data_IF_942589017427
#
_entry.id   IF_942589017427
#
_cell.length_a   1.000
_cell.length_b   1.000
_cell.length_c   1.000
_cell.angle_alpha   90.00
_cell.angle_beta   90.00
_cell.angle_gamma   90.00
#
_symmetry.space_group_name_H-M   'P 1'
#
loop_
_entity.id
_entity.type
_entity.pdbx_description
1 polymer ?
#
# COMPACT_ATOMS: atom_id res chain seq x y z
N UNK A 1 -1.49 6.68 23.94
CA UNK A 1 -0.75 6.81 23.04
C UNK A 1 -1.18 6.24 21.54
N UNK A 2 -1.81 6.82 21.18
CA UNK A 2 -2.26 6.11 19.34
C UNK A 2 -0.64 5.79 19.02
N UNK A 3 -1.04 4.27 18.40
CA UNK A 3 -0.15 3.32 18.07
C UNK A 3 -0.34 4.16 16.31
N UNK A 4 0.93 4.75 15.90
CA UNK A 4 0.92 5.35 14.62
C UNK A 4 1.35 3.70 14.30
N UNK A 5 0.64 2.73 13.53
CA UNK A 5 1.13 2.02 12.39
C UNK A 5 1.83 2.17 11.32
N UNK A 6 3.29 1.83 11.36
CA UNK A 6 4.21 2.44 10.49
C UNK A 6 3.41 1.21 9.07
N UNK A 7 2.72 2.37 8.29
CA UNK A 7 1.97 1.20 6.94
C UNK A 7 3.70 1.20 6.37
N UNK A 8 3.99 -0.60 6.36
CA UNK A 8 4.95 -1.07 6.00
C UNK A 8 4.56 -0.56 4.63
N UNK A 9 5.48 0.33 3.59
CA UNK A 9 5.20 0.71 2.11
C UNK A 9 5.47 -0.36 1.20
N UNK A 10 6.55 -0.98 1.52
CA UNK A 10 6.83 -2.42 0.64
C UNK A 10 6.77 -3.62 1.67
N UNK A 11 6.55 -4.62 0.71
CA UNK A 11 6.75 -6.27 1.01
C UNK A 11 8.11 -6.23 2.40
N UNK A 12 9.03 -5.85 1.74
CA UNK A 12 10.77 -5.93 2.96
C UNK A 12 10.03 -5.30 3.98
N UNK A 13 9.32 -3.99 4.10
CA UNK A 13 9.24 -3.48 5.26
C UNK A 13 8.42 -4.84 6.38
N UNK A 14 7.26 -5.06 5.81
CA UNK A 14 6.41 -6.37 6.35
C UNK A 14 7.35 -7.33 6.76
N UNK A 15 8.25 -7.93 5.99
CA UNK A 15 9.36 -8.91 6.44
C UNK A 15 9.87 -8.51 7.36
N UNK A 16 10.31 -7.02 7.74
CA UNK A 16 11.31 -6.41 8.74
C UNK A 16 11.04 -6.19 10.05
N UNK A 17 9.46 -5.92 10.27
CA UNK A 17 8.59 -6.15 10.50
C UNK A 17 8.48 -7.38 11.59
N UNK A 18 8.52 -8.40 11.57
CA UNK A 18 8.13 -10.07 11.89
C UNK A 18 9.19 -10.36 13.21
N UNK A 19 8.73 -11.12 14.34
CA UNK A 19 9.68 -11.62 15.43
C UNK A 19 11.08 -12.26 14.82
N UNK A 20 11.92 -11.88 15.75
CA UNK A 20 13.23 -11.82 15.56
C UNK A 20 13.04 -14.09 15.48
N UNK A 21 12.02 -14.53 16.24
CA UNK A 21 12.03 -15.92 15.90
C UNK A 21 12.29 -16.15 14.61
N UNK A 22 10.63 -15.57 13.73
CA UNK A 22 10.26 -16.21 12.41
C UNK A 22 11.38 -15.56 11.23
N UNK A 23 12.03 -14.44 11.33
CA UNK A 23 12.97 -14.13 10.39
C UNK A 23 13.99 -15.06 10.80
N UNK A 24 14.78 -15.36 11.67
CA UNK A 24 15.71 -16.41 11.81
C UNK A 24 15.31 -17.58 11.09
N UNK A 25 14.35 -18.00 11.07
CA UNK A 25 13.32 -19.20 10.57
C UNK A 25 13.31 -19.37 9.20
N UNK A 26 13.19 -17.84 8.78
CA UNK A 26 12.95 -17.65 7.24
C UNK A 26 13.87 -17.83 6.58
N UNK A 27 15.35 -17.33 7.21
CA UNK A 27 16.48 -17.61 6.94
C UNK A 27 17.26 -19.00 7.02
N UNK A 28 16.89 -19.66 6.99
CA UNK A 28 16.87 -21.31 6.47
C UNK A 28 16.37 -21.25 5.08
N UNK A 29 15.52 -20.64 4.49
CA UNK A 29 15.58 -20.84 2.95
C UNK A 29 16.86 -20.44 2.49
N UNK A 30 16.83 -20.52 1.55
CA UNK A 30 18.34 -20.02 0.61
C UNK A 30 17.42 -19.26 -0.36
N UNK A 31 16.43 -19.52 -0.86
CA UNK A 31 15.53 -18.44 -1.63
C UNK A 31 15.03 -16.84 -0.94
N UNK A 32 15.06 -17.05 0.08
CA UNK A 32 15.00 -15.58 0.91
C UNK A 32 15.59 -15.08 1.15
N UNK A 33 16.64 -15.42 1.08
CA UNK A 33 18.42 -14.99 1.90
C UNK A 33 18.61 -14.08 0.54
N UNK A 34 18.04 -14.77 -0.83
CA UNK A 34 18.41 -14.42 -2.13
C UNK A 34 17.62 -12.76 -2.37
N UNK A 35 16.52 -13.40 -1.99
CA UNK A 35 15.17 -12.47 -2.41
C UNK A 35 15.37 -10.57 -1.42
N UNK A 36 15.88 -11.13 0.09
CA UNK A 36 16.42 -9.92 0.47
C UNK A 36 17.50 -9.52 0.17
N UNK A 37 18.69 -10.04 -0.88
CA UNK A 37 19.48 -9.34 -1.30
C UNK A 37 19.21 -8.78 -2.31
N UNK A 38 18.10 -9.03 -3.23
CA UNK A 38 17.88 -8.61 -4.40
C UNK A 38 17.40 -6.92 -4.24
N UNK A 39 16.43 -7.38 -3.05
CA UNK A 39 15.61 -6.17 -2.54
C UNK A 39 16.55 -4.82 -1.68
N UNK A 40 17.34 -5.21 -1.24
CA UNK A 40 18.48 -4.41 -0.30
C UNK A 40 18.57 -3.00 -1.34
N UNK A 41 19.07 -1.77 -0.40
CA UNK A 41 19.69 -0.75 -1.20
C UNK A 41 20.89 -1.27 -1.83
N UNK A 42 21.38 -0.42 -2.69
CA UNK A 42 23.08 -0.74 -3.55
C UNK A 42 24.04 -0.56 -2.51
N UNK A 43 24.14 0.40 -1.47
CA UNK A 43 25.14 0.34 -0.22
C UNK A 43 25.05 -0.81 0.33
N UNK A 44 23.79 -1.20 0.94
CA UNK A 44 23.24 -2.55 1.60
C UNK A 44 24.07 -3.78 1.16
N UNK A 45 23.57 -4.18 -0.17
CA UNK A 45 24.08 -5.07 -0.74
C UNK A 45 25.47 -4.98 -0.88
N UNK A 46 26.40 -3.93 -1.01
CA UNK A 46 28.04 -4.01 -1.47
C UNK A 46 28.02 -4.28 -0.10
N UNK A 47 27.56 -3.84 1.55
CA UNK A 47 28.10 -4.11 2.32
C UNK A 47 28.05 -5.94 2.92
N UNK A 48 26.84 -6.34 2.15
CA UNK A 48 26.36 -7.73 2.98
C UNK A 48 27.38 -8.90 1.90
N UNK A 49 27.79 -8.21 0.48
CA UNK A 49 28.94 -9.08 -0.27
C UNK A 49 30.02 -9.04 0.20
N UNK A 50 30.58 -7.96 0.83
CA UNK A 50 31.68 -7.41 1.47
C UNK A 50 31.86 -8.34 2.73
N UNK A 51 30.90 -8.45 3.42
CA UNK A 51 31.12 -9.15 4.57
C UNK A 51 30.91 -10.74 4.67
N UNK A 52 30.72 -11.10 3.38
CA UNK A 52 30.31 -12.56 3.65
C UNK A 52 30.92 -13.25 3.56
N UNK A 53 32.49 -13.15 3.35
CA UNK A 53 33.16 -13.95 4.11
C UNK A 53 34.32 -13.61 4.96
N UNK A 54 33.69 -12.45 5.92
CA UNK A 54 34.69 -12.22 6.71
C UNK A 54 34.10 -12.63 8.21
N UNK A 55 34.87 -13.53 8.85
CA UNK A 55 34.60 -14.63 10.24
C UNK A 55 34.56 -13.60 11.14
N UNK A 56 33.72 -13.76 11.97
CA UNK A 56 33.81 -12.57 13.06
C UNK A 56 32.90 -11.25 13.69
N UNK A 57 33.44 -10.29 14.37
CA UNK A 57 32.61 -9.34 14.70
C UNK A 57 33.22 -7.92 14.00
N UNK A 58 32.76 -7.20 13.39
CA UNK A 58 33.24 -5.93 11.97
C UNK A 58 32.85 -4.69 12.68
N UNK A 59 34.03 -4.10 13.28
CA UNK A 59 34.04 -2.95 14.14
C UNK A 59 32.91 -1.71 13.23
N UNK A 60 32.18 -0.99 13.80
CA UNK A 60 31.44 0.27 12.81
C UNK A 60 32.31 1.14 11.94
N UNK A 61 33.85 1.50 12.91
CA UNK A 61 34.56 2.47 12.19
C UNK A 61 35.13 2.10 10.13
N UNK A 62 35.26 0.57 11.06
CA UNK A 62 35.43 0.16 9.18
C UNK A 62 34.37 0.41 7.97
N UNK A 63 33.01 0.00 8.62
CA UNK A 63 31.99 0.89 7.97
C UNK A 63 32.09 1.81 7.32
N UNK A 64 31.71 2.90 8.11
CA UNK A 64 32.12 4.01 8.45
C UNK A 64 33.18 4.75 7.08
N UNK A 65 34.59 3.75 6.82
CA UNK A 65 35.43 4.60 6.18
C UNK A 65 35.06 3.95 4.82
N UNK A 66 34.16 3.03 4.98
CA UNK A 66 34.02 2.92 3.28
C UNK A 66 33.20 3.42 2.89
N UNK A 67 32.89 4.65 2.85
CA UNK A 67 32.18 5.76 2.39
C UNK A 67 32.40 6.84 2.83
N UNK A 68 32.53 8.18 1.66
CA UNK A 68 32.82 9.52 1.75
C UNK A 68 31.99 10.00 2.39
N UNK A 69 31.95 11.49 2.57
CA UNK A 69 31.69 12.02 3.54
C UNK A 69 30.16 12.57 3.02
N UNK A 70 30.06 12.77 1.81
CA UNK A 70 28.78 13.05 1.36
C UNK A 70 27.83 11.96 0.78
N UNK A 71 28.26 10.51 1.69
CA UNK A 71 27.51 9.32 1.29
C UNK A 71 26.71 8.64 2.89
N UNK A 72 27.34 9.38 4.02
CA UNK A 72 26.93 9.48 4.97
C UNK A 72 25.82 8.92 5.46
N UNK A 73 25.40 10.00 4.96
CA UNK A 73 23.11 9.88 5.54
C UNK A 73 22.38 8.37 4.59
N UNK A 74 23.27 7.89 3.31
CA UNK A 74 22.79 6.80 3.09
C UNK A 74 23.22 5.90 3.48
N UNK A 75 24.90 5.62 4.19
CA UNK A 75 25.33 4.55 4.98
C UNK A 75 24.36 4.55 6.17
N UNK A 76 23.86 5.58 6.77
CA UNK A 76 23.38 5.41 7.88
C UNK A 76 21.91 4.35 7.61
N UNK A 77 20.77 4.86 6.38
CA UNK A 77 19.52 4.10 5.89
C UNK A 77 20.20 2.55 5.34
N UNK A 78 21.40 2.52 4.84
CA UNK A 78 21.73 1.27 4.63
C UNK A 78 21.79 0.19 5.53
N UNK A 79 22.86 0.90 6.90
CA UNK A 79 23.04 -0.21 8.20
C UNK A 79 22.06 0.14 8.79
N UNK A 80 20.84 1.19 9.00
CA UNK A 80 19.73 0.85 9.23
C UNK A 80 18.84 -0.27 9.17
N UNK A 81 18.60 -0.49 7.93
CA UNK A 81 17.83 -1.56 7.00
C UNK A 81 18.53 -2.59 7.25
N UNK A 82 19.71 -2.62 7.19
CA UNK A 82 20.23 -4.33 7.60
C UNK A 82 20.66 -4.55 9.15
N UNK A 83 20.10 -3.86 9.93
CA UNK A 83 19.94 -4.01 11.23
C UNK A 83 18.22 -4.31 11.47
N UNK A 84 17.55 -3.75 10.63
CA UNK A 84 15.84 -3.61 10.59
C UNK A 84 15.48 -5.56 10.76
N UNK A 85 16.31 -5.64 9.15
CA UNK A 85 16.31 -7.35 8.55
C UNK A 85 16.95 -8.20 9.37
N UNK A 86 17.76 -8.07 10.48
CA UNK A 86 18.51 -8.76 11.73
C UNK A 86 19.54 -9.53 10.97
N UNK A 87 19.95 -8.59 9.83
CA UNK A 87 21.37 -9.58 8.50
C UNK A 87 22.34 -9.13 9.51
N UNK A 88 22.25 -7.77 9.97
CA UNK A 88 23.33 -7.35 11.06
C UNK A 88 22.97 -6.93 12.30
N UNK A 89 23.88 -7.04 13.69
CA UNK A 89 23.44 -7.46 14.84
C UNK A 89 23.99 -6.52 15.35
N UNK A 90 23.79 -5.39 15.94
CA UNK A 90 24.68 -4.44 16.11
C UNK A 90 25.35 -4.59 18.22
N UNK A 91 26.36 -5.08 18.73
CA UNK A 91 26.88 -4.97 19.68
C UNK A 91 27.24 -2.96 19.98
N UNK A 92 26.07 -2.98 20.86
CA UNK A 92 26.57 -1.63 21.58
C UNK A 92 27.50 -1.95 22.30
N UNK A 93 27.83 -2.14 22.87
CA UNK A 93 29.00 -2.81 24.00
C UNK A 93 30.49 -2.58 23.53
N UNK A 94 30.35 -3.09 22.35
CA UNK A 94 31.53 -3.37 21.84
C UNK A 94 32.15 -2.06 20.67
N UNK A 95 31.23 -2.01 19.92
CA UNK A 95 30.93 -0.72 18.72
C UNK A 95 31.46 -1.91 17.51
N UNK A 96 30.72 -3.19 17.45
CA UNK A 96 31.04 -3.89 16.27
C UNK A 96 29.43 -4.57 15.93
N UNK A 97 29.76 -4.85 14.36
CA UNK A 97 28.49 -5.64 14.10
C UNK A 97 28.98 -6.84 13.78
N UNK A 98 27.84 -7.79 14.08
CA UNK A 98 27.61 -9.30 13.47
C UNK A 98 26.92 -9.80 12.84
N UNK A 99 26.92 -10.04 12.14
CA UNK A 99 26.46 -10.82 10.23
C UNK A 99 26.09 -11.75 10.83
N UNK A 100 24.65 -12.49 10.43
CA UNK A 100 23.81 -13.62 11.20
C UNK A 100 24.32 -14.26 10.05
N UNK A 101 24.80 -15.98 11.10
CA UNK A 101 25.14 -16.85 10.49
C UNK A 101 24.63 -17.78 9.54
N UNK A 102 23.23 -17.72 9.83
CA UNK A 102 22.56 -18.86 9.32
C UNK A 102 22.18 -17.58 7.64
N UNK A 103 21.91 -16.66 7.24
CA UNK A 103 21.71 -15.58 6.38
C UNK A 103 23.27 -15.69 5.32
N UNK A 104 24.53 -15.63 5.72
CA UNK A 104 25.80 -16.11 5.55
C UNK A 104 25.65 -17.05 5.11
N UNK A 105 26.14 -18.46 5.90
CA UNK A 105 25.99 -19.84 5.18
C UNK A 105 25.68 -20.26 4.40
N UNK A 106 23.68 -19.74 4.23
CA UNK A 106 22.95 -19.81 3.11
C UNK A 106 23.05 -19.23 1.86
N UNK A 107 23.94 -17.83 1.53
CA UNK A 107 24.05 -17.38 1.06
C UNK A 107 25.45 -17.37 0.04
N UNK A 108 26.32 -17.79 1.02
CA UNK A 108 27.82 -18.43 0.58
C UNK A 108 27.78 -19.63 -0.21
N UNK A 109 26.92 -20.92 0.11
CA UNK A 109 26.15 -21.99 -0.51
C UNK A 109 25.74 -21.67 -1.92
N UNK A 110 24.83 -20.44 -1.85
CA UNK A 110 24.07 -20.02 -2.92
C UNK A 110 25.07 -19.55 -3.86
N UNK A 111 25.84 -18.54 -3.68
CA UNK A 111 27.05 -18.27 -4.63
C UNK A 111 27.79 -19.36 -5.23
N UNK A 112 28.03 -20.18 -4.45
CA UNK A 112 29.34 -21.69 -4.70
C UNK A 112 28.24 -21.99 -5.88
N UNK A 113 27.64 -22.86 -5.20
CA UNK A 113 26.57 -23.83 -6.21
C UNK A 113 25.89 -23.23 -7.30
N UNK A 114 25.52 -22.07 -7.31
CA UNK A 114 24.47 -21.07 -8.15
C UNK A 114 23.35 -21.24 -7.72
N UNK A 115 22.31 -20.39 -8.04
CA UNK A 115 20.95 -20.25 -7.53
C UNK A 115 20.67 -21.55 -8.63
N UNK A 116 20.11 -22.14 -7.61
CA UNK A 116 18.70 -23.55 -8.25
C UNK A 116 17.80 -22.60 -8.52
N UNK A 117 16.59 -23.42 -9.60
CA UNK A 117 15.57 -23.11 -9.26
C UNK A 117 14.64 -23.65 -8.46
N UNK A 118 13.82 -23.23 -7.72
CA UNK A 118 13.21 -23.70 -6.47
C UNK A 118 12.28 -25.20 -7.02
N UNK A 119 11.79 -25.59 -7.96
CA UNK A 119 11.90 -26.63 -8.46
C UNK A 119 11.90 -26.19 -10.00
N UNK A 120 12.03 -28.17 -10.66
CA UNK A 120 12.26 -28.23 -12.19
C UNK A 120 11.42 -27.86 -12.96
N UNK A 121 11.39 -27.08 -13.94
CA UNK A 121 10.77 -26.60 -14.94
C UNK A 121 9.97 -28.03 -15.54
N UNK A 122 8.73 -28.25 -15.65
CA UNK A 122 7.95 -29.69 -16.90
C UNK A 122 8.88 -29.42 -17.80
N UNK A 123 9.56 -30.54 -18.88
CA UNK A 123 10.03 -30.72 -20.02
C UNK A 123 9.36 -30.36 -21.08
N UNK A 124 9.85 -29.63 -22.16
CA UNK A 124 8.93 -29.01 -23.36
C UNK A 124 7.86 -29.82 -23.86
N UNK A 125 8.20 -31.17 -23.94
CA UNK A 125 8.00 -32.01 -24.29
C UNK A 125 6.09 -32.70 -23.92
N UNK A 126 6.11 -32.32 -22.89
CA UNK A 126 4.72 -32.26 -21.72
C UNK A 126 3.84 -31.15 -21.85
N UNK A 127 4.66 -30.23 -22.25
CA UNK A 127 3.60 -28.76 -22.33
C UNK A 127 3.34 -28.37 -23.40
N UNK A 128 2.77 -29.14 -24.37
CA UNK A 128 2.42 -29.15 -26.36
C UNK A 128 2.34 -27.51 -26.43
N UNK A 129 1.75 -26.42 -25.54
CA UNK A 129 0.85 -25.69 -25.89
C UNK A 129 1.22 -24.40 -24.22
N UNK A 130 2.40 -23.99 -24.35
CA UNK A 130 2.54 -22.93 -23.42
C UNK A 130 1.89 -21.37 -23.52
N UNK A 131 1.55 -20.61 -22.87
CA UNK A 131 1.47 -19.46 -23.24
C UNK A 131 2.54 -18.38 -23.63
N UNK A 132 2.37 -17.40 -24.58
CA UNK A 132 3.07 -16.66 -25.16
C UNK A 132 3.45 -15.48 -23.63
N UNK A 133 4.70 -15.03 -23.72
CA UNK A 133 4.90 -13.73 -22.77
C UNK A 133 3.60 -13.12 -22.72
N UNK A 134 3.38 -12.02 -23.93
CA UNK A 134 2.28 -11.34 -24.31
C UNK A 134 0.70 -11.98 -24.09
N UNK A 135 0.46 -13.20 -23.82
CA UNK A 135 -0.58 -13.72 -23.71
C UNK A 135 -0.45 -13.89 -22.26
N UNK A 136 0.95 -14.01 -21.61
CA UNK A 136 0.61 -14.26 -19.87
C UNK A 136 0.45 -12.71 -19.45
N UNK A 137 1.19 -11.33 -19.73
CA UNK A 137 1.22 -10.59 -19.74
C UNK A 137 -0.53 -9.69 -19.53
N UNK A 138 -1.03 -10.06 -20.58
CA UNK A 138 -2.64 -9.85 -20.68
C UNK A 138 -3.64 -10.71 -19.70
N UNK A 139 -3.06 -11.52 -19.48
CA UNK A 139 -4.08 -12.44 -18.45
C UNK A 139 -3.65 -12.37 -17.11
N UNK A 140 -2.39 -11.25 -16.85
CA UNK A 140 -2.08 -11.20 -15.62
C UNK A 140 -3.08 -9.74 -15.38
N UNK A 141 -2.92 -8.53 -16.28
CA UNK A 141 -3.19 -7.56 -16.22
C UNK A 141 -5.11 -7.63 -16.31
N UNK A 142 -5.82 -8.65 -16.93
CA UNK A 142 -7.15 -8.75 -16.88
C UNK A 142 -7.64 -9.55 -15.75
N UNK A 143 -6.99 -10.42 -15.10
CA UNK A 143 -7.37 -11.09 -13.77
C UNK A 143 -7.23 -9.80 -12.94
N UNK A 144 -5.94 -9.22 -12.93
CA UNK A 144 -5.84 -7.72 -11.83
C UNK A 144 -7.15 -7.25 -11.36
N UNK A 145 -7.13 -6.92 -12.68
CA UNK A 145 -8.63 -5.87 -12.97
C UNK A 145 -9.71 -6.58 -12.62
N UNK A 146 -9.85 -7.85 -12.93
CA UNK A 146 -11.23 -8.25 -12.45
C UNK A 146 -11.50 -8.41 -10.75
N UNK A 147 -10.10 -8.94 -10.38
CA UNK A 147 -10.10 -9.13 -8.88
C UNK A 147 -10.52 -7.28 -8.14
N UNK A 148 -9.91 -6.62 -8.89
CA UNK A 148 -9.96 -4.86 -8.13
C UNK A 148 -11.46 -4.50 -8.78
N UNK A 149 -12.29 -5.00 -9.95
CA UNK A 149 -13.52 -4.45 -10.21
C UNK A 149 -14.45 -5.29 -9.00
N UNK A 150 -14.22 -6.45 -8.66
CA UNK A 150 -15.07 -7.44 -7.77
C UNK A 150 -14.62 -6.61 -6.52
N UNK A 151 -13.42 -6.09 -6.01
CA UNK A 151 -13.31 -5.65 -4.89
C UNK A 151 -13.79 -4.37 -4.50
N UNK A 152 -13.93 -3.66 -5.58
CA UNK A 152 -14.85 -1.85 -5.64
C UNK A 152 -16.37 -2.11 -5.68
N UNK A 153 -16.58 -3.34 -6.26
CA UNK A 153 -18.30 -3.53 -6.85
C UNK A 153 -18.53 -4.82 -7.11
N UNK A 154 -18.96 -5.39 -6.00
CA UNK A 154 -19.23 -7.06 -6.17
C UNK A 154 -20.35 -7.35 -6.88
N UNK A 155 -20.99 -6.41 -7.28
CA UNK A 155 -22.03 -6.52 -8.18
C UNK A 155 -22.37 -6.60 -9.64
N UNK A 156 -21.57 -6.28 -10.24
CA UNK A 156 -21.19 -6.43 -11.84
C UNK A 156 -20.05 -7.72 -12.28
N UNK A 157 -19.63 -8.36 -11.04
CA UNK A 157 -18.68 -9.52 -11.28
C UNK A 157 -19.25 -10.37 -11.92
N UNK A 158 -19.65 -10.54 -13.14
CA UNK A 158 -20.44 -11.80 -13.93
C UNK A 158 -18.98 -13.20 -13.45
N UNK A 159 -18.33 -13.55 -12.98
CA UNK A 159 -17.51 -14.83 -12.72
C UNK A 159 -17.21 -14.96 -11.01
N UNK A 160 -17.37 -16.31 -10.92
CA UNK A 160 -17.12 -16.46 -9.50
C UNK A 160 -15.67 -16.64 -9.11
N UNK A 161 -15.10 -15.61 -8.28
CA UNK A 161 -13.75 -16.36 -7.12
C UNK A 161 -13.66 -17.39 -6.11
N UNK A 162 -12.73 -17.88 -6.72
CA UNK A 162 -12.14 -18.84 -5.18
C UNK A 162 -12.04 -17.77 -4.28
N UNK A 163 -11.33 -17.02 -3.89
CA UNK A 163 -11.26 -16.05 -3.18
C UNK A 163 -12.50 -16.49 -2.26
N UNK A 164 -12.62 -16.71 -0.71
CA UNK A 164 -13.42 -16.90 -0.14
C UNK A 164 -14.20 -15.23 0.49
N UNK A 165 -15.81 -15.19 0.27
CA UNK A 165 -16.64 -13.89 0.93
C UNK A 165 -15.65 -13.58 2.36
N UNK A 166 -15.30 -14.77 2.97
CA UNK A 166 -15.16 -14.14 4.19
C UNK A 166 -13.46 -13.07 4.20
N UNK A 167 -12.34 -13.62 3.46
CA UNK A 167 -11.73 -12.79 2.74
C UNK A 167 -11.22 -11.89 2.06
N UNK A 168 -12.36 -11.58 0.88
CA UNK A 168 -12.78 -10.48 -0.01
C UNK A 168 -13.39 -9.33 1.38
N UNK A 169 -14.19 -9.59 2.35
CA UNK A 169 -14.30 -8.85 3.17
C UNK A 169 -13.40 -8.25 4.11
N UNK A 170 -12.09 -9.10 4.77
CA UNK A 170 -11.37 -8.55 5.06
C UNK A 170 -10.06 -7.64 4.12
N UNK A 171 -9.85 -7.76 2.70
CA UNK A 171 -9.64 -6.82 1.71
C UNK A 171 -9.88 -5.90 1.70
N UNK A 172 -11.75 -5.60 1.85
CA UNK A 172 -12.26 -4.85 1.78
C UNK A 172 -12.12 -3.48 2.78
N UNK A 173 -11.77 -4.28 3.95
CA UNK A 173 -11.64 -3.71 5.83
C UNK A 173 -10.68 -2.62 5.13
N UNK A 174 -11.25 -1.43 5.53
CA UNK A 174 -10.43 -0.12 5.75
C UNK A 174 -10.49 0.29 4.45
N UNK A 175 -10.84 -0.12 3.15
CA UNK A 175 -10.94 0.22 1.69
C UNK A 175 -12.47 0.87 1.48
N UNK A 176 -13.25 -0.50 2.15
CA UNK A 176 -14.61 0.02 1.80
C UNK A 176 -14.94 0.45 2.89
N UNK A 177 -16.51 0.74 2.88
CA UNK A 177 -17.31 1.53 4.00
C UNK A 177 -18.24 1.44 4.26
N UNK A 178 -19.32 0.41 4.44
CA UNK A 178 -20.34 -0.16 4.48
C UNK A 178 -21.66 0.48 6.00
N UNK A 179 -21.75 1.68 5.47
CA UNK A 179 -22.94 1.57 7.08
C UNK A 179 -24.41 1.16 7.65
N UNK A 180 -24.60 0.44 6.58
CA UNK A 180 -25.86 -0.35 6.43
C UNK A 180 -25.86 -1.97 5.42
N UNK A 181 -26.04 -2.79 6.27
CA UNK A 181 -26.04 -4.16 5.31
C UNK A 181 -27.04 -3.85 3.76
N UNK A 182 -27.99 -2.91 3.85
CA UNK A 182 -28.98 -2.50 2.57
C UNK A 182 -28.13 -1.18 1.62
N UNK A 183 -27.21 -0.67 2.05
CA UNK A 183 -26.24 0.44 1.53
C UNK A 183 -25.09 -0.28 0.38
N UNK A 184 -25.42 0.00 -0.78
CA UNK A 184 -24.00 -0.07 -1.79
C UNK A 184 -22.51 -0.04 -0.84
N UNK A 185 -21.71 -1.17 -0.95
CA UNK A 185 -20.23 -0.54 0.25
C UNK A 185 -20.27 1.25 -0.38
N UNK A 186 -19.37 1.61 0.05
CA UNK A 186 -18.61 3.14 -0.20
C UNK A 186 -17.50 2.91 -0.10
N UNK A 187 -16.42 3.46 -1.23
CA UNK A 187 -14.82 3.62 -1.20
C UNK A 187 -14.32 4.99 0.30
N UNK A 188 -13.88 4.34 0.60
CA UNK A 188 -12.80 4.98 1.82
C UNK A 188 -11.65 6.21 0.76
N UNK A 189 -11.41 7.06 1.87
CA UNK A 189 -10.63 7.98 1.70
C UNK A 189 -9.36 6.78 1.30
N UNK A 190 -8.91 6.04 2.02
CA UNK A 190 -7.97 5.08 1.79
C UNK A 190 -8.22 4.08 0.74
N UNK A 191 -9.33 3.61 0.25
CA UNK A 191 -9.60 2.69 -0.58
C UNK A 191 -9.58 3.93 -2.13
N UNK A 192 -9.82 4.77 -2.21
CA UNK A 192 -9.48 6.20 -3.08
C UNK A 192 -7.69 6.06 -3.16
N UNK A 193 -7.36 6.01 -2.69
CA UNK A 193 -5.71 6.25 -2.25
C UNK A 193 -5.02 4.72 -2.49
N UNK A 194 -5.55 3.91 -2.43
CA UNK A 194 -5.21 2.39 -2.77
C UNK A 194 -4.82 1.90 -4.42
N UNK A 195 -6.91 2.39 -4.89
CA UNK A 195 -7.16 2.48 -6.51
C UNK A 195 -5.85 3.32 -7.34
N UNK A 196 -5.35 5.11 -6.70
CA UNK A 196 -4.55 5.74 -7.01
C UNK A 196 -2.69 4.99 -7.22
N UNK A 197 -2.88 4.00 -6.38
CA UNK A 197 -0.93 3.05 -5.86
C UNK A 197 -0.85 2.62 -7.41
N UNK A 198 0.54 2.42 -7.67
CA UNK A 198 1.34 1.49 -8.83
C UNK A 198 0.39 0.44 -8.54
N UNK A 199 0.63 -0.74 -9.23
CA UNK A 199 0.45 -2.30 -9.49
C UNK A 199 1.09 -3.33 -8.57
N UNK A 200 2.91 -3.07 -8.06
CA UNK A 200 3.10 -3.30 -7.25
C UNK A 200 2.74 -2.82 -5.83
N UNK A 201 2.62 -1.74 -5.51
CA UNK A 201 1.99 -1.12 -4.16
C UNK A 201 0.48 -1.82 -3.82
N UNK A 202 0.20 -1.83 -4.69
CA UNK A 202 -1.82 -2.54 -4.85
C UNK A 202 -1.60 -3.74 -3.99
N UNK A 203 -0.46 -4.52 -5.08
CA UNK A 203 -0.59 -6.24 -4.99
C UNK A 203 -0.09 -6.13 -3.84
N UNK A 204 1.02 -5.38 -3.32
CA UNK A 204 1.59 -5.38 -1.84
C UNK A 204 0.68 -5.42 -0.55
N UNK A 205 -0.38 -4.54 -0.86
CA UNK A 205 -1.26 -4.27 0.04
C UNK A 205 -1.98 -5.54 0.41
N UNK A 206 -2.82 -5.92 -0.80
CA UNK A 206 -3.57 -6.84 -0.94
C UNK A 206 -2.55 -8.66 -0.19
N UNK A 207 -1.57 -8.52 -0.51
CA UNK A 207 -0.77 -9.50 -0.16
C UNK A 207 -0.95 -9.72 1.53
N UNK A 208 -0.52 -8.50 1.99
CA UNK A 208 -0.30 -8.19 3.29
C UNK A 208 -1.51 -8.90 3.79
N UNK A 209 -2.76 -8.20 3.78
CA UNK A 209 -3.80 -8.80 4.49
C UNK A 209 -4.22 -9.94 4.31
N UNK A 210 -3.72 -10.73 3.23
CA UNK A 210 -3.81 -12.12 2.59
C UNK A 210 -2.90 -12.97 3.78
N UNK A 211 -1.66 -12.85 3.86
CA UNK A 211 -0.88 -13.33 4.49
C UNK A 211 -1.60 -13.37 6.49
N UNK A 212 -1.83 -12.34 6.54
CA UNK A 212 -2.48 -11.58 8.35
C UNK A 212 -3.60 -12.66 8.45
N UNK A 213 -4.47 -12.37 7.65
CA UNK A 213 -5.96 -13.22 7.49
C UNK A 213 -5.24 -14.85 7.35
N UNK A 214 -4.33 -15.58 6.88
CA UNK A 214 -3.72 -16.99 6.56
C UNK A 214 -3.38 -16.99 7.65
N UNK A 215 -2.76 -16.56 8.52
CA UNK A 215 -2.29 -16.23 10.57
C UNK A 215 -3.25 -16.55 11.51
N UNK A 216 -4.17 -15.56 10.97
CA UNK A 216 -5.51 -15.62 11.83
C UNK A 216 -6.10 -17.41 11.51
N UNK A 217 -6.16 -17.82 10.49
CA UNK A 217 -6.33 -18.83 9.80
C UNK A 217 -5.48 -20.76 10.60
N UNK A 218 -4.83 -19.65 11.21
CA UNK A 218 -3.18 -21.12 11.59
C UNK A 218 -2.43 -21.39 10.94
N UNK A 219 -2.15 -21.02 9.51
CA UNK A 219 -0.87 -21.50 8.58
C UNK A 219 0.30 -20.36 9.30
N UNK A 220 1.28 -21.33 9.10
CA UNK A 220 2.75 -20.77 9.53
C UNK A 220 3.17 -19.39 8.65
N UNK A 221 3.48 -18.36 8.73
CA UNK A 221 3.54 -17.22 7.87
C UNK A 221 4.84 -17.28 7.67
N UNK A 222 6.23 -17.83 8.08
CA UNK A 222 7.13 -18.26 7.91
C UNK A 222 7.11 -19.12 6.52
N UNK A 223 6.66 -20.28 6.70
CA UNK A 223 5.95 -21.07 5.07
C UNK A 223 4.89 -20.58 4.25
N UNK A 224 4.52 -19.45 4.49
CA UNK A 224 3.74 -18.79 3.43
C UNK A 224 4.39 -18.03 2.70
N UNK A 225 5.10 -16.87 3.61
CA UNK A 225 6.31 -15.88 3.13
C UNK A 225 7.34 -17.23 2.30
N UNK A 226 7.65 -18.15 2.31
CA UNK A 226 8.63 -18.72 1.97
C UNK A 226 8.26 -19.06 1.00
N UNK A 227 7.06 -19.42 0.36
CA UNK A 227 6.73 -20.19 -1.11
C UNK A 227 6.11 -18.73 -1.78
N UNK A 228 5.57 -17.49 -0.94
CA UNK A 228 5.27 -16.12 -2.27
C UNK A 228 6.48 -16.10 -2.97
N UNK A 229 7.58 -16.41 -1.58
CA UNK A 229 9.36 -15.81 -2.29
C UNK A 229 9.77 -16.45 -3.17
N UNK A 230 9.65 -17.79 -2.91
CA UNK A 230 10.03 -18.71 -3.51
C UNK A 230 9.63 -18.74 -5.13
N UNK A 231 8.10 -18.49 -5.40
CA UNK A 231 6.98 -18.17 -6.70
C UNK A 231 7.73 -17.14 -7.74
N UNK A 232 8.36 -15.98 -6.53
CA UNK A 232 9.17 -14.84 -7.45
C UNK A 232 10.27 -15.31 -8.16
N UNK A 233 10.93 -16.68 -7.89
CA UNK A 233 12.05 -17.28 -8.47
C UNK A 233 11.62 -18.12 -9.58
N UNK A 234 10.87 -18.71 -9.80
CA UNK A 234 10.56 -19.15 -10.74
C UNK A 234 10.41 -18.58 -12.48
N UNK A 235 10.87 -19.25 -13.24
CA UNK A 235 11.01 -18.48 -14.96
C UNK A 235 10.01 -18.36 -15.28
N UNK A 236 9.73 -17.24 -15.56
CA UNK A 236 8.29 -16.60 -16.42
C UNK A 236 7.86 -17.66 -17.77
N UNK A 237 7.29 -18.07 -17.75
CA UNK A 237 6.59 -18.93 -19.08
C UNK A 237 6.53 -20.26 -19.13
N UNK A 238 7.22 -20.74 -18.00
CA UNK A 238 7.35 -21.98 -17.95
C UNK A 238 6.30 -22.93 -16.60
N UNK A 239 6.10 -24.50 -16.81
CA UNK A 239 4.96 -24.98 -16.24
C UNK A 239 5.65 -25.45 -15.29
N UNK A 240 5.28 -25.66 -13.96
CA UNK A 240 5.49 -26.39 -12.40
C UNK A 240 4.49 -27.47 -12.37
N UNK A 241 4.61 -28.59 -12.12
CA UNK A 241 3.81 -29.32 -11.65
C UNK A 241 2.83 -29.60 -10.37
N UNK A 242 1.76 -28.92 -10.22
CA UNK A 242 1.14 -28.66 -8.92
C UNK A 242 1.28 -30.21 -7.65
N UNK A 243 1.15 -31.42 -8.42
CA UNK A 243 1.84 -32.38 -7.57
C UNK A 243 2.98 -32.06 -6.65
N UNK A 244 3.65 -31.35 -6.51
CA UNK A 244 5.16 -30.84 -6.08
C UNK A 244 4.61 -30.48 -4.69
N UNK A 245 3.54 -29.50 -4.99
CA UNK A 245 2.74 -28.93 -3.57
C UNK A 245 1.89 -29.19 -2.52
N UNK A 246 2.32 -29.14 -1.39
CA UNK A 246 1.25 -29.33 -0.14
C UNK A 246 0.08 -28.75 -0.31
N UNK A 247 -0.96 -29.59 0.32
CA UNK A 247 -2.35 -29.19 0.34
C UNK A 247 -2.78 -28.18 0.72
N UNK A 248 -1.90 -27.41 1.58
CA UNK A 248 -2.09 -25.71 1.86
C UNK A 248 -1.75 -24.85 0.67
N UNK A 249 -0.59 -25.17 -0.04
CA UNK A 249 0.02 -24.93 -1.32
C UNK A 249 -0.91 -24.47 -2.40
N UNK A 250 -1.47 -25.91 -2.90
CA UNK A 250 -2.50 -25.89 -3.57
C UNK A 250 -4.00 -24.83 -3.39
N UNK A 251 -4.16 -25.07 -2.16
CA UNK A 251 -5.14 -24.08 -1.89
C UNK A 251 -4.64 -22.49 -1.97
N UNK A 252 -3.73 -21.84 -1.33
CA UNK A 252 -2.75 -20.52 -1.81
C UNK A 252 -2.70 -20.33 -3.41
N UNK A 253 -2.05 -21.34 -4.45
CA UNK A 253 -2.05 -21.30 -5.40
C UNK A 253 -3.52 -20.85 -6.36
N UNK A 254 -4.78 -21.36 -5.51
CA UNK A 254 -5.55 -21.18 -6.52
C UNK A 254 -5.93 -19.67 -6.10
N UNK A 255 -6.07 -19.44 -5.11
CA UNK A 255 -6.23 -17.91 -4.63
C UNK A 255 -4.99 -17.00 -5.70
N UNK A 256 -4.16 -17.23 -5.60
CA UNK A 256 -2.92 -16.43 -6.04
C UNK A 256 -3.09 -16.54 -7.88
N UNK A 257 -4.16 -17.25 -8.44
CA UNK A 257 -4.52 -17.37 -9.84
C UNK A 257 -5.64 -16.31 -9.97
N UNK A 258 -6.97 -16.44 -9.07
CA UNK A 258 -7.54 -15.22 -8.84
C UNK A 258 -6.87 -13.58 -8.83
N UNK A 259 -5.97 -13.82 -7.81
CA UNK A 259 -5.23 -12.20 -8.06
C UNK A 259 -4.40 -12.51 -9.74
N UNK A 260 -4.41 -12.94 -10.08
CA UNK A 260 -3.70 -13.46 -11.73
C UNK A 260 -1.87 -13.25 -11.36
N UNK A 261 -1.87 -13.87 -10.25
CA UNK A 261 -0.06 -14.01 -10.39
C UNK A 261 0.70 -15.46 -10.84
N UNK A 262 -0.48 -16.43 -11.26
CA UNK A 262 -0.42 -17.49 -11.42
C UNK A 262 -1.42 -17.82 -12.06
N UNK A 263 -1.14 -18.63 -13.71
CA UNK A 263 -2.12 -18.97 -14.31
C UNK A 263 -1.89 -20.85 -14.24
N UNK A 264 -3.22 -21.62 -14.41
CA UNK A 264 -3.27 -22.74 -14.21
C UNK A 264 -3.75 -23.18 -15.38
N UNK A 265 -3.19 -24.70 -15.98
CA UNK A 265 -3.37 -24.86 -17.37
C UNK A 265 -3.65 -26.42 -17.26
N UNK A 266 -4.36 -27.27 -17.38
CA UNK A 266 -4.67 -28.32 -17.24
C UNK A 266 -4.23 -29.28 -18.42
N UNK A 267 -3.25 -30.28 -18.44
CA UNK A 267 -3.13 -31.44 -19.13
C UNK A 267 -3.83 -32.68 -18.66
N UNK A 268 -3.68 -33.46 -19.95
CA UNK A 268 -4.61 -34.59 -19.62
C UNK A 268 -4.89 -35.51 -18.58
N UNK A 269 -3.95 -35.69 -17.65
CA UNK A 269 -3.65 -36.12 -16.23
C UNK A 269 -3.15 -35.47 -15.28
N UNK A 270 -2.64 -34.28 -15.46
CA UNK A 270 -1.95 -33.34 -14.36
C UNK A 270 -2.14 -31.91 -14.64
N UNK A 271 -2.48 -31.05 -13.50
CA UNK A 271 -2.30 -29.66 -13.51
C UNK A 271 -1.16 -29.26 -13.30
N UNK A 272 -1.47 -28.52 -14.15
CA UNK A 272 0.47 -27.20 -13.80
C UNK A 272 0.05 -26.10 -13.65
N UNK A 273 1.20 -25.29 -13.16
CA UNK A 273 0.73 -23.46 -12.71
C UNK A 273 2.05 -22.84 -13.40
N UNK A 274 1.71 -21.83 -14.12
CA UNK A 274 2.53 -21.03 -14.46
C UNK A 274 2.82 -19.66 -13.90
N UNK A 275 3.49 -19.16 -13.29
CA UNK A 275 4.35 -17.51 -12.72
C UNK A 275 3.73 -16.73 -14.18
N UNK A 276 3.33 -15.52 -13.52
CA UNK A 276 2.93 -14.27 -14.29
C UNK A 276 3.95 -13.44 -13.85
N UNK A 277 4.24 -12.13 -14.71
CA UNK A 277 4.75 -11.16 -14.33
C UNK A 277 4.71 -10.57 -12.80
N UNK A 278 3.79 -10.22 -12.40
CA UNK A 278 3.12 -10.10 -10.93
C UNK A 278 3.92 -10.78 -9.98
N UNK A 279 3.55 -12.42 -10.11
CA UNK A 279 4.59 -13.47 -8.96
C UNK A 279 6.29 -12.61 -9.20
N UNK A 280 6.76 -12.49 -10.20
CA UNK A 280 8.18 -12.63 -10.30
C UNK A 280 8.40 -10.97 -9.88
N UNK A 281 7.42 -9.61 -9.58
CA UNK A 281 7.62 -8.58 -9.09
C UNK A 281 7.25 -8.63 -7.93
N UNK A 282 7.05 -9.49 -6.98
CA UNK A 282 6.93 -9.57 -5.83
C UNK A 282 8.71 -9.71 -5.46
N UNK A 283 9.64 -10.19 -5.67
CA UNK A 283 10.95 -10.15 -4.66
C UNK A 283 11.66 -8.33 -5.62
N UNK A 284 10.65 -8.13 -6.02
CA UNK A 284 11.68 -7.36 -7.26
C UNK A 284 11.21 -5.34 -6.68
N UNK A 285 10.40 -5.49 -5.57
CA UNK A 285 10.26 -4.51 -4.99
C UNK A 285 11.33 -2.83 -4.74
N UNK A 286 12.43 -2.67 -4.83
CA UNK A 286 12.58 -2.00 -4.84
C UNK A 286 13.74 -1.76 -5.93
N UNK A 287 13.53 -2.39 -7.30
CA UNK A 287 14.41 -1.84 -8.44
C UNK A 287 13.49 -0.75 -8.87
N UNK A 288 13.80 0.88 -8.60
CA UNK A 288 13.59 1.68 -9.50
C UNK A 288 12.60 1.29 -11.07
N UNK A 289 11.28 0.80 -10.74
CA UNK A 289 10.79 0.32 -12.12
C UNK A 289 9.72 1.43 -11.97
N UNK A 290 9.90 2.83 -11.90
CA UNK A 290 9.20 3.90 -12.75
C UNK A 290 8.98 3.62 -13.97
N UNK A 291 8.78 2.12 -14.52
CA UNK A 291 7.70 2.14 -15.64
C UNK A 291 6.20 3.20 -15.87
N UNK A 292 6.53 4.54 -15.42
CA UNK A 292 5.31 5.28 -15.73
C UNK A 292 4.53 4.60 -16.64
N UNK A 293 3.37 3.37 -16.37
CA UNK A 293 2.36 3.43 -17.03
C UNK A 293 1.45 4.90 -17.89
N UNK A 294 1.58 4.72 -19.13
CA UNK A 294 1.36 5.03 -19.79
C UNK A 294 -0.40 6.03 -19.82
N UNK A 295 -0.27 7.10 -19.70
CA UNK A 295 -1.31 7.93 -18.97
C UNK A 295 -2.24 7.54 -20.33
N UNK A 296 -3.51 7.55 -19.88
CA UNK A 296 -4.61 7.31 -20.18
C UNK A 296 -6.07 8.49 -20.50
N UNK A 297 -5.92 9.50 -20.06
CA UNK A 297 -6.81 10.22 -19.55
C UNK A 297 -6.55 11.78 -20.13
N UNK A 298 -7.66 12.61 -20.97
CA UNK A 298 -6.89 14.24 -20.95
C UNK A 298 -8.30 14.60 -20.87
N UNK A 299 -7.63 15.88 -19.90
CA UNK A 299 -9.08 17.18 -19.71
C UNK A 299 -8.97 18.67 -20.05
N UNK A 300 -10.33 19.03 -20.98
CA UNK A 300 -9.77 20.03 -21.55
C UNK A 300 -10.47 21.49 -20.24
N UNK A 301 -10.39 22.14 -21.09
CA UNK A 301 -10.67 23.64 -20.16
C UNK A 301 -11.94 23.79 -20.21
N UNK A 302 -12.89 22.82 -20.55
CA UNK A 302 -14.63 22.92 -20.16
C UNK A 302 -15.24 21.96 -19.79
N UNK A 303 -13.82 21.42 -18.78
CA UNK A 303 -14.06 20.29 -17.37
C UNK A 303 -14.75 18.99 -18.64
N UNK A 304 -14.65 18.86 -19.77
CA UNK A 304 -15.15 17.37 -19.71
C UNK A 304 -13.32 16.81 -20.10
N UNK A 305 -13.72 15.19 -20.34
CA UNK A 305 -12.77 14.34 -19.63
C UNK A 305 -12.83 13.38 -20.86
N UNK A 306 -11.67 12.47 -21.45
CA UNK A 306 -11.66 11.74 -22.53
C UNK A 306 -10.69 10.54 -22.17
N UNK A 307 -11.10 9.51 -21.74
CA UNK A 307 -10.17 8.48 -21.37
C UNK A 307 -10.22 7.27 -22.21
N UNK A 308 -9.05 7.55 -22.97
CA UNK A 308 -8.54 6.39 -24.00
C UNK A 308 -8.38 4.93 -23.43
N UNK A 309 -9.11 4.41 -22.89
CA UNK A 309 -9.20 2.75 -22.24
C UNK A 309 -10.45 1.94 -22.52
N UNK A 310 -10.10 0.55 -22.94
CA UNK A 310 -11.03 -0.61 -23.02
C UNK A 310 -11.43 -0.98 -21.52
N UNK A 311 -10.78 -0.90 -20.19
CA UNK A 311 -11.36 -1.42 -19.08
C UNK A 311 -12.26 -0.90 -18.10
N UNK A 312 -12.63 -1.89 -17.87
CA UNK A 312 -14.36 -1.24 -16.94
C UNK A 312 -13.74 -0.89 -16.01
N UNK A 313 -12.54 -1.22 -15.26
CA UNK A 313 -11.92 -1.02 -13.82
C UNK A 313 -12.03 0.84 -13.88
N UNK A 314 -11.41 1.49 -15.18
CA UNK A 314 -10.78 2.79 -15.15
C UNK A 314 -12.37 3.40 -15.29
N UNK A 315 -13.13 2.52 -15.89
CA UNK A 315 -14.75 3.38 -16.40
C UNK A 315 -15.18 3.77 -14.68
N UNK A 316 -15.08 2.25 -13.70
CA UNK A 316 -15.47 2.91 -12.73
C UNK A 316 -14.96 4.08 -11.76
N UNK A 317 -13.56 3.75 -11.72
CA UNK A 317 -12.81 4.69 -10.65
C UNK A 317 -13.27 5.91 -11.68
N UNK A 318 -13.24 6.06 -12.93
CA UNK A 318 -13.94 7.60 -12.84
C UNK A 318 -14.97 8.15 -12.60
N UNK A 319 -16.08 7.09 -12.73
CA UNK A 319 -17.92 7.20 -12.06
C UNK A 319 -17.51 7.93 -10.84
N UNK A 320 -16.26 7.66 -9.91
CA UNK A 320 -16.13 7.99 -8.18
C UNK A 320 -16.17 9.56 -8.47
N UNK A 321 -16.17 10.22 -9.32
CA UNK A 321 -15.36 11.46 -9.00
C UNK A 321 -16.06 12.28 -10.79
N UNK A 322 -16.43 11.85 -11.55
CA UNK A 322 -16.85 12.52 -12.88
C UNK A 322 -18.12 11.85 -13.20
N UNK A 323 -19.13 12.52 -13.94
CA UNK A 323 -20.01 11.79 -14.18
C UNK A 323 -19.72 11.51 -15.65
N UNK A 324 -19.69 10.12 -16.05
CA UNK A 324 -19.66 9.44 -17.28
C UNK A 324 -20.59 9.87 -18.46
N UNK A 325 -20.70 10.05 -19.42
CA UNK A 325 -22.04 10.54 -20.42
C UNK A 325 -21.91 9.46 -21.19
N UNK A 326 -21.04 8.99 -22.00
CA UNK A 326 -21.30 7.53 -23.13
C UNK A 326 -19.84 7.04 -22.68
N UNK A 327 -19.70 5.50 -22.98
CA UNK A 327 -18.95 4.70 -23.65
C UNK A 327 -18.99 4.03 -24.57
N UNK A 328 -17.81 4.36 -25.75
CA UNK A 328 -17.06 3.65 -27.30
C UNK A 328 -16.34 2.54 -26.26
N UNK A 329 -16.14 1.41 -27.19
CA UNK A 329 -15.25 0.37 -27.54
C UNK A 329 -14.08 1.08 -26.50
N UNK A 330 -13.36 2.05 -27.14
CA UNK A 330 -11.79 2.52 -26.87
C UNK A 330 -11.52 4.29 -25.93
N UNK A 331 -12.88 4.39 -25.91
CA UNK A 331 -13.21 6.12 -25.55
C UNK A 331 -14.02 5.66 -24.48
N UNK A 332 -13.92 6.43 -23.28
CA UNK A 332 -15.04 6.53 -21.89
C UNK A 332 -14.93 8.33 -22.28
N UNK A 333 -16.22 9.05 -22.54
CA UNK A 333 -16.50 10.10 -22.25
C UNK A 333 -17.00 10.20 -20.56
N UNK A 334 -16.56 11.50 -20.23
CA UNK A 334 -17.31 12.19 -19.15
C UNK A 334 -17.00 13.67 -19.02
N UNK A 335 -17.45 14.16 -17.70
CA UNK A 335 -17.53 15.39 -17.50
C UNK A 335 -17.15 15.58 -15.60
N UNK A 336 -16.57 16.45 -15.72
CA UNK A 336 -16.38 16.83 -14.23
C UNK A 336 -17.38 17.97 -13.63
N UNK A 337 -18.40 18.07 -13.19
CA UNK A 337 -19.63 19.21 -12.01
C UNK A 337 -19.42 18.97 -10.76
N UNK A 338 -20.40 20.32 -10.34
CA UNK A 338 -20.20 20.20 -9.53
C UNK A 338 -20.82 18.78 -8.18
N UNK A 339 -21.92 18.57 -8.58
CA UNK A 339 -22.65 17.39 -8.05
C UNK A 339 -21.76 16.03 -8.08
N UNK A 340 -20.95 15.65 -9.30
CA UNK A 340 -20.45 14.48 -8.66
C UNK A 340 -18.78 14.65 -8.11
N UNK A 341 -18.39 16.08 -8.30
CA UNK A 341 -17.28 16.02 -6.88
C UNK A 341 -18.02 16.26 -5.52
N UNK A 342 -19.12 16.97 -5.35
CA UNK A 342 -19.13 17.02 -4.12
C UNK A 342 -19.79 15.29 -3.19
N UNK A 343 -20.24 14.22 -4.47
CA UNK A 343 -20.73 12.94 -4.03
C UNK A 343 -19.49 12.39 -3.80
N UNK A 344 -17.98 12.47 -4.52
CA UNK A 344 -16.61 11.90 -3.75
C UNK A 344 -16.16 12.38 -2.92
N UNK A 345 -16.17 13.88 -2.77
CA UNK A 345 -15.51 14.55 -1.79
C UNK A 345 -16.72 14.30 -0.04
N UNK A 346 -18.19 13.75 -0.34
CA UNK A 346 -19.04 13.40 0.70
C UNK A 346 -17.93 12.14 1.33
N UNK A 347 -17.90 11.08 0.43
CA UNK A 347 -17.14 9.77 0.50
C UNK A 347 -15.53 9.72 0.81
N UNK A 348 -15.02 10.70 1.04
CA UNK A 348 -14.06 11.07 1.61
C UNK A 348 -12.50 11.36 0.21
N UNK A 349 -12.85 11.38 -0.52
CA UNK A 349 -11.79 11.61 -1.35
C UNK A 349 -11.28 13.34 -1.68
N UNK A 350 -10.17 13.63 -1.46
CA UNK A 350 -10.25 14.64 -1.57
C UNK A 350 -9.69 15.66 -3.05
N UNK A 351 -9.67 16.70 -2.76
CA UNK A 351 -9.57 17.46 -4.26
C UNK A 351 -8.13 17.17 -5.19
N UNK A 352 -7.03 17.27 -4.10
CA UNK A 352 -5.62 17.07 -4.09
C UNK A 352 -5.66 15.63 -4.84
N UNK A 353 -6.02 14.52 -4.36
CA UNK A 353 -6.34 13.00 -4.56
C UNK A 353 -6.64 12.71 -6.10
N UNK A 354 -7.66 13.54 -6.64
CA UNK A 354 -8.56 13.67 -8.09
C UNK A 354 -7.57 14.17 -8.94
N UNK A 355 -7.09 15.48 -8.55
CA UNK A 355 -6.07 16.35 -9.21
C UNK A 355 -4.68 15.66 -9.36
N UNK A 356 -4.22 15.03 -8.32
CA UNK A 356 -3.16 13.60 -8.30
C UNK A 356 -2.99 12.44 -9.35
N UNK A 357 -4.15 11.72 -9.33
CA UNK A 357 -4.43 10.80 -10.24
C UNK A 357 -4.88 11.49 -11.58
N UNK A 358 -5.29 12.61 -11.90
CA UNK A 358 -5.61 13.24 -13.36
C UNK A 358 -4.28 13.43 -13.74
N UNK A 359 -3.56 14.08 -13.04
CA UNK A 359 -2.09 14.02 -13.35
C UNK A 359 -1.07 13.03 -13.81
N UNK A 360 -1.14 12.43 -12.89
CA UNK A 360 -0.53 10.64 -12.50
C UNK A 360 -0.79 9.69 -13.99
N UNK A 361 -1.97 10.00 -14.78
CA UNK A 361 -2.60 9.19 -15.57
C UNK A 361 -3.08 9.83 -16.97
N UNK A 362 -2.19 10.99 -17.14
CA UNK A 362 -1.91 12.02 -18.37
C UNK A 362 -1.82 11.51 -19.41
N UNK A 363 -2.72 11.32 -20.46
CA UNK A 363 -2.31 10.74 -21.71
C UNK A 363 -0.50 11.43 -22.37
N UNK A 364 -0.08 10.43 -22.52
CA UNK A 364 1.53 10.80 -22.86
C UNK A 364 1.64 12.24 -23.50
N UNK A 365 0.29 12.74 -24.94
CA UNK A 365 0.58 14.07 -25.70
C UNK A 365 -0.05 15.23 -25.02
N UNK A 366 -0.25 15.34 -23.69
CA UNK A 366 -0.98 16.23 -22.76
C UNK A 366 0.43 16.45 -21.54
N UNK A 367 0.83 15.10 -20.96
CA UNK A 367 1.88 14.82 -19.90
C UNK A 367 2.92 15.60 -19.81
N UNK A 368 3.22 15.60 -21.32
CA UNK A 368 4.51 16.39 -21.58
C UNK A 368 4.13 18.20 -21.12
N UNK A 369 2.72 18.41 -21.64
CA UNK A 369 2.64 20.16 -21.51
C UNK A 369 2.52 20.59 -19.41
N UNK A 370 3.03 21.55 -19.05
CA UNK A 370 3.18 21.96 -18.31
C UNK A 370 2.19 23.38 -17.72
N UNK A 371 1.07 22.86 -17.15
CA UNK A 371 0.63 21.93 -16.28
C UNK A 371 0.00 20.80 -17.44
N UNK A 372 0.19 19.64 -16.73
CA UNK A 372 -0.51 18.72 -17.54
C UNK A 372 -2.31 18.83 -17.74
N UNK A 373 -2.72 19.18 -16.43
CA UNK A 373 -4.04 19.34 -15.75
C UNK A 373 -4.66 20.64 -16.63
N UNK A 374 -5.59 21.61 -17.16
CA UNK A 374 -5.24 22.93 -17.06
C UNK A 374 -5.70 23.42 -15.92
N UNK A 375 -4.93 24.45 -15.18
CA UNK A 375 -5.40 25.16 -14.12
C UNK A 375 -6.41 25.80 -13.52
N UNK A 376 -7.33 26.14 -14.53
CA UNK A 376 -9.06 26.40 -14.29
C UNK A 376 -9.77 24.80 -13.68
N UNK A 377 -9.46 23.97 -14.35
CA UNK A 377 -9.82 23.22 -13.87
C UNK A 377 -9.40 22.55 -12.25
N UNK A 378 -8.09 22.45 -12.23
CA UNK A 378 -7.65 22.25 -10.99
C UNK A 378 -7.91 22.64 -9.66
N UNK A 379 -7.78 24.19 -10.39
CA UNK A 379 -8.51 25.20 -9.04
C UNK A 379 -10.17 25.38 -9.01
N UNK A 380 -10.98 24.76 -9.70
CA UNK A 380 -12.31 24.59 -9.87
C UNK A 380 -12.28 23.52 -8.70
N UNK A 381 -11.91 22.54 -8.99
CA UNK A 381 -12.11 21.11 -7.95
C UNK A 381 -11.86 21.79 -6.43
N UNK A 382 -10.38 22.48 -6.25
CA UNK A 382 -10.21 23.01 -5.21
C UNK A 382 -10.98 23.72 -4.33
N UNK A 383 -12.16 24.54 -5.25
CA UNK A 383 -12.76 25.48 -4.64
C UNK A 383 -13.91 24.78 -4.02
N UNK A 384 -14.56 23.97 -5.18
CA UNK A 384 -15.86 23.10 -4.82
C UNK A 384 -15.57 22.25 -3.57
N UNK A 385 -13.96 21.90 -3.08
CA UNK A 385 -13.96 21.31 -1.59
C UNK A 385 -14.06 22.58 -0.89
N UNK A 386 -13.30 23.39 -1.02
CA UNK A 386 -13.15 24.80 0.29
C UNK A 386 -15.07 24.88 0.33
N UNK A 387 -15.68 25.14 -0.74
CA UNK A 387 -17.13 25.24 -0.75
C UNK A 387 -17.41 24.63 0.08
N UNK A 388 -17.37 23.02 0.01
CA UNK A 388 -18.57 22.29 0.58
C UNK A 388 -17.56 22.57 2.34
N UNK A 389 -16.42 22.69 2.63
CA UNK A 389 -15.80 22.67 4.13
C UNK A 389 -15.64 24.22 5.04
N UNK A 390 -16.79 25.11 4.42
CA UNK A 390 -17.26 26.35 4.35
C UNK A 390 -17.65 26.51 6.28
N UNK A 391 -17.74 25.30 6.52
CA UNK A 391 -18.69 25.42 7.74
C UNK A 391 -18.04 24.63 8.75
N UNK A 392 -17.20 24.27 9.73
CA UNK A 392 -16.57 23.85 10.88
C UNK A 392 -17.69 23.66 12.12
N UNK A 393 -18.08 22.62 12.21
CA UNK A 393 -19.18 22.76 13.58
C UNK A 393 -18.09 22.11 14.66
N UNK A 394 -18.30 22.93 15.65
CA UNK A 394 -17.33 22.28 17.16
C UNK A 394 -18.29 22.58 18.08
N UNK A 395 -18.22 21.18 18.67
CA UNK A 395 -19.20 20.77 19.83
C UNK A 395 -18.61 22.18 20.81
N UNK A 396 -19.28 23.18 21.59
CA UNK A 396 -19.40 23.92 22.17
C UNK A 396 -20.18 24.32 23.46
N UNK A 397 -19.82 24.58 24.65
CA UNK A 397 -20.70 25.47 25.68
C UNK A 397 -20.38 27.13 25.83
N UNK A 398 -21.63 27.86 26.17
CA UNK A 398 -21.76 28.86 26.30
C UNK A 398 -21.60 29.41 28.06
N UNK A 399 -20.92 29.83 28.21
CA UNK A 399 -20.94 30.57 29.69
C UNK A 399 -21.60 31.80 29.66
N UNK A 400 -22.24 32.26 30.44
CA UNK A 400 -22.96 33.52 30.26
C UNK A 400 -23.11 34.05 31.56
N UNK A 401 -23.63 35.19 32.06
CA UNK A 401 -24.05 35.68 33.15
C UNK A 401 -23.03 35.64 34.10
N UNK A 402 -21.60 35.75 34.20
CA UNK A 402 -20.31 36.51 34.78
C UNK A 402 -21.20 37.14 36.26
N UNK A 403 -20.87 36.98 37.24
CA UNK A 403 -20.95 37.83 38.76
C UNK A 403 -20.12 39.00 38.36
N UNK A 404 -19.29 39.00 38.14
CA UNK A 404 -18.21 40.12 38.36
C UNK A 404 -17.25 39.98 36.82
N UNK A 405 -16.55 40.77 36.61
CA UNK A 405 -15.65 40.92 35.72
C UNK A 405 -14.46 40.20 35.43
N UNK A 406 -13.92 40.17 37.23
CA UNK A 406 -12.79 39.76 37.45
C UNK A 406 -12.99 37.70 37.04
N UNK A 407 -13.65 37.46 37.43
CA UNK A 407 -14.69 35.81 37.20
C UNK A 407 -14.61 35.71 36.27
N UNK A 408 -14.96 36.60 34.82
CA UNK A 408 -15.17 36.05 33.72
C UNK A 408 -13.46 36.43 33.11
N UNK A 409 -12.63 37.54 33.72
CA UNK A 409 -11.47 37.41 32.78
C UNK A 409 -10.56 36.20 33.23
N UNK A 410 -10.64 35.90 34.59
CA UNK A 410 -10.03 34.27 35.01
C UNK A 410 -10.50 33.15 34.38
N UNK A 411 -11.95 33.50 34.14
CA UNK A 411 -12.67 31.73 33.20
C UNK A 411 -11.92 31.84 31.68
N UNK A 412 -11.92 33.62 31.44
CA UNK A 412 -10.96 33.61 30.35
C UNK A 412 -9.55 32.89 30.23
N UNK A 413 -8.76 33.44 31.11
CA UNK A 413 -7.29 32.85 31.37
C UNK A 413 -7.08 31.32 31.49
N UNK A 414 -8.17 30.94 32.31
CA UNK A 414 -8.07 29.22 32.23
C UNK A 414 -9.04 28.74 31.45
N UNK A 415 -9.87 29.30 30.61
CA UNK A 415 -9.62 28.14 29.13
C UNK A 415 -8.54 28.56 27.71
N UNK A 416 -8.15 29.76 28.36
CA UNK A 416 -6.84 29.96 27.64
C UNK A 416 -5.87 28.98 27.56
N UNK A 417 -4.89 29.01 28.98
CA UNK A 417 -4.20 28.22 29.70
C UNK A 417 -4.67 26.38 29.04
N UNK A 418 -5.78 26.09 29.00
CA UNK A 418 -6.34 24.55 28.94
C UNK A 418 -6.53 24.35 27.14
N UNK A 419 -6.42 25.86 26.35
CA UNK A 419 -6.52 25.26 25.00
C UNK A 419 -7.68 25.22 24.77
N UNK A 420 -8.61 25.55 24.99
CA UNK A 420 -10.35 25.31 24.42
C UNK A 420 -11.22 26.53 24.62
N UNK A 421 -10.32 27.83 24.61
CA UNK A 421 -11.09 28.64 24.63
C UNK A 421 -11.84 29.38 22.85
N UNK A 422 -12.85 29.43 22.62
CA UNK A 422 -13.75 29.26 21.41
C UNK A 422 -13.68 30.99 21.14
N UNK A 423 -13.84 31.35 22.02
CA UNK A 423 -14.72 33.16 21.32
C UNK A 423 -15.12 33.76 23.06
N UNK A 424 -14.44 34.78 23.09
CA UNK A 424 -15.11 35.45 24.15
C UNK A 424 -15.93 37.24 23.81
N UNK A 425 -16.47 37.50 24.57
CA UNK A 425 -16.85 38.56 24.23
C UNK A 425 -17.21 39.79 25.58
N UNK A 426 -16.12 40.40 25.74
CA UNK A 426 -15.63 41.07 26.86
C UNK A 426 -17.04 42.35 27.33
N UNK A 427 -17.59 42.41 26.54
CA UNK A 427 -18.78 44.21 26.63
C UNK A 427 -19.81 43.06 27.17
N UNK A 428 -20.47 41.80 27.00
CA UNK A 428 -21.50 40.59 27.64
C UNK A 428 -21.46 40.16 28.52
N UNK A 429 -20.22 39.87 28.63
CA UNK A 429 -19.22 39.09 29.62
C UNK A 429 -19.92 37.67 29.04
N UNK A 430 -19.19 37.22 27.80
CA UNK A 430 -19.91 35.79 27.64
C UNK A 430 -18.53 35.02 27.41
N UNK A 431 -18.70 33.54 27.24
CA UNK A 431 -17.27 32.78 26.71
C UNK A 431 -17.95 31.41 26.18
N UNK A 432 -17.32 31.27 24.87
CA UNK A 432 -17.65 29.86 24.26
C UNK A 432 -16.71 29.22 24.71
N UNK A 433 -17.04 27.68 25.37
CA UNK A 433 -15.71 26.96 25.59
C UNK A 433 -15.74 25.96 25.02
N UNK A 434 -15.06 25.05 24.19
CA UNK A 434 -14.83 23.21 23.64
C UNK A 434 -15.46 22.86 24.62
N UNK A 435 -16.54 21.80 24.05
CA UNK A 435 -17.23 21.13 24.84
C UNK A 435 -16.09 20.02 25.52
N UNK A 436 -14.94 19.43 25.43
CA UNK A 436 -13.64 18.82 26.13
C UNK A 436 -13.10 19.08 27.61
N UNK A 437 -13.44 20.91 27.51
CA UNK A 437 -13.28 21.24 29.14
C UNK A 437 -13.91 21.70 29.67
N UNK A 438 -15.29 21.19 29.16
CA UNK A 438 -16.90 21.11 29.75
C UNK A 438 -16.94 21.01 31.89
N UNK A 439 -15.83 19.84 31.87
CA UNK A 439 -15.68 19.25 33.33
C UNK A 439 -14.96 20.34 34.22
N UNK A 440 -14.04 20.34 33.49
CA UNK A 440 -12.65 21.45 34.12
C UNK A 440 -12.90 22.97 34.16
N UNK A 441 -13.37 23.24 33.20
CA UNK A 441 -14.45 25.03 33.47
C UNK A 441 -15.27 24.66 34.63
N UNK A 442 -16.24 23.47 35.03
CA UNK A 442 -17.23 23.86 35.43
C UNK A 442 -16.84 23.64 37.38
N UNK A 443 -15.71 22.77 37.35
CA UNK A 443 -14.82 22.78 38.75
C UNK A 443 -14.20 23.99 38.79
N UNK A 444 -13.60 24.71 38.21
CA UNK A 444 -12.39 25.88 38.04
C UNK A 444 -13.54 26.93 38.83
N UNK A 445 -14.97 26.95 38.29
CA UNK A 445 -16.08 27.99 38.53
C UNK A 445 -16.46 27.85 39.66
N UNK A 446 -16.63 26.63 40.49
CA UNK A 446 -17.56 25.97 41.65
C UNK A 446 -16.37 26.27 42.63
N UNK A 447 -15.15 26.61 42.63
CA UNK A 447 -13.79 26.60 43.00
C UNK A 447 -13.65 28.29 43.48
N UNK A 448 -14.20 28.84 43.17
CA UNK A 448 -14.52 30.41 42.47
C UNK A 448 -14.96 31.26 43.64
N UNK A 449 -16.54 30.07 43.79
CA UNK A 449 -17.56 30.48 44.14
C UNK A 449 -17.72 30.00 45.73
N UNK A 450 -16.63 29.57 45.95
CA UNK A 450 -16.11 29.20 47.66
C UNK A 450 -15.21 30.37 48.00
#
# INVERSE_FOLDING_TARGET
>A
MPQVRIVARNFMDMVASLPAVKLDKLYENSFICEAILRSLPPLAKKYVLQLLYIEGPVPVKLLEEWVLADGASKHRVAIDRLIQLRILTERKKESTYLFNPTFQQNLQKHIVHGGASPREPMPSNVTVRLPSAEELDAYAVQQWEFFLLHLINSTEAEKSMNISSSMMKVFQRGLLTQKDDKESPRLTESGFQFLLMDTNAQLWYIIREYITNCEEQGVDTADLISFLLELSFHVMGKAYNLNTLSNIQKTIIKDLVDLGLVKLQQGMKESWFIPTKLATNLSISLADTTTRKQGFVVVETNFRMYAYSTSKLHCEILRLFARVEYQLPNLIVGAINKESLYKALLNGITADQIVSFLQQNAHPRVAEKVPSVPENVTDQIRLWEADLNRVEMIPAHLYDEFPSRDVFDAACDFAREYGGLLWENSKKMRLVVKGEIFTQMKEFLRKQKQ
#
